data_IF_561550684122
#
_entry.id   IF_561550684122
#
_cell.length_a   1.000
_cell.length_b   1.000
_cell.length_c   1.000
_cell.angle_alpha   90.00
_cell.angle_beta   90.00
_cell.angle_gamma   90.00
#
_symmetry.space_group_name_H-M   'P 1'
#
loop_
_entity.id
_entity.type
_entity.pdbx_description
1 polymer ?
#
# COMPACT_ATOMS: atom_id res chain seq x y z
N UNK A 1 16.06 -5.66 -6.90
CA UNK A 1 15.32 -4.44 -5.92
C UNK A 1 13.88 -4.48 -6.12
N UNK A 2 12.88 -4.65 -4.80
CA UNK A 2 11.96 -4.44 -5.41
C UNK A 2 11.16 -3.06 -4.96
N UNK A 3 10.14 -2.46 -6.08
CA UNK A 3 9.98 -1.27 -6.28
C UNK A 3 9.36 -0.86 -4.51
N UNK A 4 9.67 0.25 -4.35
CA UNK A 4 9.13 1.14 -3.37
C UNK A 4 7.19 0.90 -3.49
N UNK A 5 6.64 0.84 -2.28
CA UNK A 5 5.25 0.60 -1.89
C UNK A 5 4.57 1.69 -2.53
N UNK A 6 3.65 1.98 -2.81
CA UNK A 6 2.37 3.24 -2.93
C UNK A 6 1.85 3.48 -2.38
N UNK A 7 1.38 4.65 -1.62
CA UNK A 7 0.13 4.95 -1.07
C UNK A 7 -0.66 3.80 -0.69
N UNK A 8 -1.51 3.31 -1.33
CA UNK A 8 -2.46 2.36 -1.38
C UNK A 8 -1.50 0.64 -1.30
N UNK A 9 -0.73 1.01 -1.56
CA UNK A 9 0.36 -0.68 -1.42
C UNK A 9 0.77 -0.56 -0.05
N UNK A 10 1.18 0.46 0.66
CA UNK A 10 1.19 0.69 1.93
C UNK A 10 -0.15 0.76 2.64
N UNK A 11 -1.41 1.33 2.44
CA UNK A 11 -2.54 1.26 3.29
C UNK A 11 -2.86 -0.82 3.51
N UNK A 12 -3.17 -1.16 1.80
CA UNK A 12 -3.02 -2.73 1.96
C UNK A 12 -2.43 -3.78 2.68
N UNK A 13 -0.76 -3.41 2.51
CA UNK A 13 -0.09 -3.98 3.39
C UNK A 13 -0.36 -4.29 5.25
N UNK A 14 -0.58 -2.54 5.83
CA UNK A 14 -1.09 -2.52 7.12
C UNK A 14 -2.44 -3.27 7.22
N UNK A 15 -3.41 -3.21 6.16
CA UNK A 15 -4.75 -3.60 6.40
C UNK A 15 -5.13 -5.18 6.23
N UNK A 16 -4.40 -5.74 5.57
CA UNK A 16 -4.52 -6.93 4.84
C UNK A 16 -5.08 -7.80 6.02
N UNK A 17 -4.42 -8.15 7.39
CA UNK A 17 -4.62 -8.68 8.23
C UNK A 17 -6.10 -8.46 8.84
N UNK A 18 -6.42 -7.34 8.94
CA UNK A 18 -7.59 -7.02 9.45
C UNK A 18 -8.84 -7.12 8.23
N UNK A 19 -8.28 -7.52 6.63
CA UNK A 19 -9.28 -7.88 5.99
C UNK A 19 -9.34 -9.20 5.87
N UNK A 20 -7.89 -10.21 5.76
CA UNK A 20 -8.09 -11.49 5.84
C UNK A 20 -8.84 -12.05 7.33
N UNK A 21 -9.03 -11.51 8.26
CA UNK A 21 -10.31 -11.60 9.00
C UNK A 21 -11.47 -12.03 9.08
N UNK A 22 -11.89 -10.76 8.05
CA UNK A 22 -13.26 -10.91 7.56
C UNK A 22 -13.46 -11.79 5.95
N UNK A 23 -12.35 -12.34 5.81
CA UNK A 23 -12.23 -12.65 4.43
C UNK A 23 -11.87 -14.58 4.67
N UNK A 24 -12.45 -15.81 3.83
CA UNK A 24 -11.13 -16.89 3.52
C UNK A 24 -9.76 -16.29 3.46
N UNK A 25 -9.00 -16.95 4.32
CA UNK A 25 -7.94 -16.70 4.99
C UNK A 25 -6.30 -16.32 3.58
N UNK A 26 -6.90 -17.34 2.54
CA UNK A 26 -6.12 -17.45 0.87
C UNK A 26 -6.77 -16.94 0.31
N UNK A 27 -7.92 -16.05 0.31
CA UNK A 27 -8.62 -14.93 -1.34
C UNK A 27 -8.15 -13.48 -1.19
N UNK A 28 -6.71 -13.48 -2.04
CA UNK A 28 -6.09 -12.72 -2.16
C UNK A 28 -7.20 -11.32 -2.60
N UNK A 29 -7.82 -12.37 -3.62
CA UNK A 29 -8.57 -11.30 -4.36
C UNK A 29 -9.46 -10.06 -3.77
N UNK A 30 -10.15 -10.91 -2.77
CA UNK A 30 -11.27 -10.51 -1.85
C UNK A 30 -10.43 -9.48 -0.70
N UNK A 31 -9.41 -9.66 -0.44
CA UNK A 31 -8.59 -8.63 0.41
C UNK A 31 -8.03 -7.64 -0.25
N UNK A 32 -7.99 -7.93 -1.52
CA UNK A 32 -7.71 -6.43 -2.90
C UNK A 32 -8.76 -5.65 -2.77
N UNK A 33 -10.00 -6.37 -3.28
CA UNK A 33 -11.27 -5.57 -2.94
C UNK A 33 -11.59 -5.07 -1.96
N UNK A 34 -12.02 -5.41 -0.88
CA UNK A 34 -12.10 -4.93 0.22
C UNK A 34 -11.17 -3.56 0.68
N UNK A 35 -9.85 -4.08 0.62
CA UNK A 35 -8.60 -2.42 1.18
C UNK A 35 -9.26 -1.65 -0.04
N UNK A 36 -9.71 -1.97 -1.79
CA UNK A 36 -9.61 -1.02 -2.10
C UNK A 36 -10.91 -0.49 -2.09
N UNK A 37 -12.30 -0.90 -1.83
CA UNK A 37 -13.54 -0.24 -1.66
C UNK A 37 -13.26 0.99 -0.68
N UNK A 38 -12.78 0.25 0.48
CA UNK A 38 -12.34 0.96 2.00
C UNK A 38 -11.36 2.29 1.43
N UNK A 39 -10.42 2.03 1.15
CA UNK A 39 -10.08 3.22 0.42
C UNK A 39 -10.37 3.98 -0.24
N UNK A 40 -11.09 3.60 -1.42
CA UNK A 40 -11.93 4.85 -2.25
C UNK A 40 -13.00 5.51 -1.48
N UNK A 41 -13.89 4.47 -0.86
CA UNK A 41 -15.18 5.60 -0.26
C UNK A 41 -15.33 5.34 1.29
N UNK A 42 -14.66 4.98 1.65
CA UNK A 42 -14.61 4.66 3.33
C UNK A 42 -14.06 5.57 3.96
N UNK A 43 -12.54 5.68 3.27
CA UNK A 43 -11.49 6.21 4.33
C UNK A 43 -10.98 7.56 3.93
N UNK A 44 -11.42 8.30 5.49
CA UNK A 44 -11.23 10.11 5.17
C UNK A 44 -9.70 10.42 4.40
N UNK A 45 -9.93 11.79 4.16
CA UNK A 45 -9.03 12.45 3.21
C UNK A 45 -7.45 12.39 4.36
N UNK A 46 -7.42 12.13 5.73
CA UNK A 46 -6.64 12.77 6.54
C UNK A 46 -6.17 11.68 6.29
N UNK A 47 -6.08 9.67 6.23
CA UNK A 47 -5.49 8.34 6.20
C UNK A 47 -5.13 8.85 4.94
N UNK A 48 -5.47 8.96 3.86
CA UNK A 48 -5.26 9.39 2.78
C UNK A 48 -3.81 9.59 2.32
N UNK A 49 -4.34 10.89 2.77
CA UNK A 49 -2.64 12.15 3.14
C UNK A 49 -1.73 11.39 3.46
N UNK A 50 -1.90 10.59 5.13
CA UNK A 50 -0.68 10.87 5.55
C UNK A 50 -0.18 9.21 5.26
N UNK A 51 -0.84 7.96 4.03
CA UNK A 51 -0.22 7.61 3.54
C UNK A 51 0.22 7.68 2.30
N UNK A 52 0.22 8.87 1.93
CA UNK A 52 0.31 9.35 0.44
C UNK A 52 1.88 10.18 1.28
N UNK A 53 2.13 10.72 2.06
CA UNK A 53 3.37 11.14 3.16
C UNK A 53 4.36 9.67 3.43
N UNK A 54 3.67 8.76 3.76
CA UNK A 54 4.55 7.73 4.19
C UNK A 54 5.23 6.84 2.82
N UNK A 55 4.15 7.06 1.47
CA UNK A 55 4.91 6.40 -0.03
C UNK A 55 6.22 7.57 -0.72
N UNK A 56 6.02 9.13 0.21
CA UNK A 56 6.51 10.13 -0.44
C UNK A 56 8.00 9.49 0.71
N UNK A 57 8.49 8.62 2.05
CA UNK A 57 9.24 8.79 2.52
C UNK A 57 9.89 8.09 1.79
N UNK A 58 8.79 6.08 1.62
CA UNK A 58 9.37 4.86 1.41
C UNK A 58 10.02 5.70 -0.38
N UNK A 59 9.72 5.71 -1.35
CA UNK A 59 10.19 6.64 -2.36
C UNK A 59 11.72 7.11 -2.34
N UNK A 60 11.83 8.19 -1.70
CA UNK A 60 12.81 8.70 -1.17
C UNK A 60 13.73 7.91 -0.39
N UNK A 61 13.89 7.20 0.71
CA UNK A 61 14.45 6.43 1.24
C UNK A 61 14.96 5.31 0.44
N UNK A 62 14.41 4.30 -0.71
CA UNK A 62 14.37 3.61 -1.09
C UNK A 62 15.30 4.17 -2.46
N UNK A 63 15.54 5.33 -2.91
CA UNK A 63 16.28 6.16 -3.57
C UNK A 63 17.76 6.50 -2.81
N UNK A 64 17.64 6.87 -1.86
CA UNK A 64 18.94 6.82 -1.15
C UNK A 64 19.27 5.80 -0.86
N UNK A 65 19.15 4.54 -0.66
CA UNK A 65 19.36 3.16 -0.75
C UNK A 65 19.93 2.45 -1.67
N UNK A 66 19.23 2.94 -2.84
CA UNK A 66 19.51 2.17 -3.95
C UNK A 66 19.55 3.54 -5.23
N UNK A 67 20.63 4.16 -5.45
CA UNK A 67 20.47 4.74 -6.25
C UNK A 67 20.62 4.78 -7.61
N UNK A 68 21.21 3.73 -7.69
CA UNK A 68 21.36 3.20 -9.31
C UNK A 68 19.83 2.30 -9.91
N UNK A 69 19.09 2.29 -9.05
CA UNK A 69 17.63 1.60 -9.11
C UNK A 69 17.16 2.45 -10.55
N UNK A 70 17.24 1.19 -11.51
CA UNK A 70 16.23 1.51 -12.72
C UNK A 70 14.94 1.07 -13.24
N UNK A 71 13.83 1.18 -13.09
CA UNK A 71 12.61 0.72 -13.52
C UNK A 71 12.74 -0.07 -14.66
N UNK A 72 12.78 -1.23 -14.62
CA UNK A 72 12.67 -2.18 -16.21
C UNK A 72 11.43 -3.10 -16.00
N UNK A 73 10.62 -2.76 -16.64
CA UNK A 73 9.30 -3.25 -16.71
C UNK A 73 9.26 -4.76 -16.80
#
# INVERSE_FOLDING_TARGET
IKRPLNAFMLYRRSYQNIAKAYCSKDNHQQVSAICGLSWRNLEQPEVKLAFKDLADVERRKHGEAFPEYKYDP
#
